data_IF_647082204445
#
_entry.id   IF_647082204445
#
_cell.length_a   1.000
_cell.length_b   1.000
_cell.length_c   1.000
_cell.angle_alpha   90.00
_cell.angle_beta   90.00
_cell.angle_gamma   90.00
#
_symmetry.space_group_name_H-M   'P 1'
#
loop_
_entity.id
_entity.type
_entity.pdbx_description
1 polymer ?
#
# COMPACT_ATOMS: atom_id res chain seq x y z
N UNK A 1 43.58 -63.97 -28.10
CA UNK A 1 42.40 -63.54 -28.13
C UNK A 1 42.28 -62.50 -26.98
N UNK A 2 42.55 -61.21 -27.34
CA UNK A 2 42.51 -60.12 -26.46
C UNK A 2 41.44 -59.02 -26.92
N UNK A 3 40.15 -59.00 -25.65
CA UNK A 3 38.87 -58.26 -26.48
C UNK A 3 39.58 -57.06 -25.53
N UNK A 4 39.29 -55.87 -26.47
CA UNK A 4 39.49 -54.67 -26.78
C UNK A 4 38.29 -53.98 -25.86
N UNK A 5 38.68 -53.53 -24.42
CA UNK A 5 38.03 -52.79 -23.62
C UNK A 5 37.70 -51.38 -24.67
N UNK A 6 36.50 -50.90 -24.73
CA UNK A 6 36.39 -49.46 -25.09
C UNK A 6 36.33 -49.10 -24.12
N UNK A 7 36.94 -47.70 -24.21
CA UNK A 7 36.65 -46.50 -23.15
C UNK A 7 35.49 -46.07 -23.12
N UNK A 8 35.06 -45.02 -21.70
CA UNK A 8 33.53 -44.70 -21.88
C UNK A 8 33.78 -43.16 -22.46
N UNK A 9 33.07 -42.99 -23.59
CA UNK A 9 32.61 -41.91 -24.18
C UNK A 9 32.60 -40.83 -23.48
N UNK A 10 33.99 -39.94 -22.50
CA UNK A 10 33.29 -38.35 -22.09
C UNK A 10 32.44 -37.82 -23.18
N UNK A 11 31.24 -37.53 -22.38
CA UNK A 11 30.52 -36.71 -22.82
C UNK A 11 30.66 -35.16 -22.46
N UNK A 12 31.78 -34.71 -24.05
CA UNK A 12 32.27 -33.67 -23.76
C UNK A 12 31.04 -32.53 -23.78
N UNK A 13 30.82 -32.28 -23.31
CA UNK A 13 29.36 -31.51 -23.29
C UNK A 13 29.99 -30.08 -23.97
N UNK A 14 29.81 -29.58 -25.13
CA UNK A 14 29.46 -28.25 -25.57
C UNK A 14 29.38 -27.25 -24.66
N UNK A 15 29.67 -26.30 -24.90
CA UNK A 15 30.26 -25.19 -23.56
C UNK A 15 28.53 -24.72 -23.11
N UNK A 16 27.94 -24.57 -24.45
CA UNK A 16 26.31 -24.11 -24.72
C UNK A 16 25.35 -25.26 -23.67
N UNK A 17 25.53 -26.62 -23.95
CA UNK A 17 25.03 -27.52 -23.32
C UNK A 17 25.18 -27.71 -21.80
N UNK A 18 26.58 -26.80 -21.97
CA UNK A 18 26.90 -27.26 -20.04
C UNK A 18 26.10 -25.84 -19.19
N UNK A 19 26.05 -24.98 -20.09
CA UNK A 19 25.37 -23.74 -19.61
C UNK A 19 23.85 -23.44 -19.53
N UNK A 20 23.18 -24.66 -20.39
CA UNK A 20 21.69 -24.77 -20.34
C UNK A 20 21.64 -26.00 -18.93
N UNK A 21 22.42 -27.08 -19.01
CA UNK A 21 22.32 -27.59 -17.79
C UNK A 21 22.40 -26.86 -16.62
N UNK A 22 23.45 -26.35 -16.47
CA UNK A 22 23.65 -25.84 -15.29
C UNK A 22 22.29 -24.81 -15.18
N UNK A 23 21.82 -24.00 -15.95
CA UNK A 23 20.78 -23.11 -15.82
C UNK A 23 19.17 -24.07 -15.18
N UNK A 24 19.42 -25.09 -15.95
CA UNK A 24 18.57 -26.19 -15.73
C UNK A 24 18.06 -27.20 -14.09
N UNK A 25 19.52 -27.23 -13.87
CA UNK A 25 19.75 -27.20 -12.20
C UNK A 25 19.23 -26.52 -11.21
N UNK A 26 19.81 -24.99 -11.64
CA UNK A 26 19.33 -23.99 -10.37
C UNK A 26 18.22 -23.39 -10.78
N UNK A 27 17.20 -23.79 -12.03
CA UNK A 27 16.23 -23.79 -11.85
C UNK A 27 15.42 -24.70 -11.11
N UNK A 28 15.39 -26.07 -11.50
CA UNK A 28 15.02 -27.57 -10.65
C UNK A 28 15.29 -27.07 -8.91
N UNK A 29 16.37 -26.64 -8.92
CA UNK A 29 16.31 -27.14 -7.38
C UNK A 29 15.90 -25.06 -6.93
N UNK A 30 14.92 -24.86 -7.37
CA UNK A 30 14.75 -23.70 -6.56
C UNK A 30 15.44 -22.11 -6.62
N UNK A 31 16.81 -22.48 -6.71
CA UNK A 31 18.12 -21.61 -6.55
C UNK A 31 17.36 -20.19 -7.58
N UNK A 32 17.10 -20.39 -8.75
CA UNK A 32 16.53 -18.88 -9.71
C UNK A 32 15.25 -18.42 -8.94
N UNK A 33 14.39 -19.13 -8.58
CA UNK A 33 12.76 -18.67 -7.86
C UNK A 33 13.18 -17.86 -6.30
N UNK A 34 14.27 -18.44 -5.60
CA UNK A 34 14.59 -17.86 -4.42
C UNK A 34 15.33 -16.30 -5.02
N UNK A 35 16.16 -16.46 -5.69
CA UNK A 35 16.39 -15.40 -5.80
C UNK A 35 16.10 -14.06 -6.85
N UNK A 36 15.14 -14.87 -7.69
CA UNK A 36 13.73 -13.88 -7.88
C UNK A 36 13.09 -13.15 -6.88
N UNK A 37 12.97 -14.06 -5.92
CA UNK A 37 12.20 -13.29 -4.32
C UNK A 37 12.99 -12.41 -4.17
N UNK A 38 13.98 -12.78 -3.49
CA UNK A 38 15.19 -11.77 -2.94
C UNK A 38 14.98 -10.26 -3.80
N UNK A 39 15.38 -10.75 -5.12
CA UNK A 39 15.33 -9.52 -5.63
C UNK A 39 14.50 -8.80 -5.65
N UNK A 40 12.98 -9.18 -5.67
CA UNK A 40 11.36 -8.47 -5.96
C UNK A 40 11.52 -7.65 -4.80
N UNK A 41 11.97 -8.85 -3.17
CA UNK A 41 11.61 -7.95 -1.61
C UNK A 41 12.39 -6.75 -1.70
N UNK A 42 13.64 -7.24 -1.97
CA UNK A 42 14.90 -5.76 -2.29
C UNK A 42 14.02 -4.84 -2.80
N UNK A 43 13.82 -4.52 -3.84
CA UNK A 43 13.09 -3.76 -4.59
C UNK A 43 11.88 -2.98 -4.31
N UNK A 44 10.73 -4.36 -3.65
CA UNK A 44 9.52 -3.54 -3.02
C UNK A 44 10.09 -3.04 -1.73
N UNK A 45 11.25 -3.23 -0.39
CA UNK A 45 12.05 -2.37 0.09
C UNK A 45 12.66 -0.77 -0.18
N UNK A 46 13.53 -0.98 -1.30
CA UNK A 46 13.66 0.38 -1.66
C UNK A 46 12.81 1.08 -2.67
N UNK A 47 11.26 0.20 -3.05
CA UNK A 47 10.21 1.31 -3.16
C UNK A 47 9.52 1.78 -2.27
N UNK A 48 9.74 0.89 -1.29
CA UNK A 48 8.21 1.39 0.30
C UNK A 48 9.18 2.36 0.98
N UNK A 49 10.43 2.37 0.48
CA UNK A 49 11.78 3.01 1.63
C UNK A 49 12.23 4.22 0.39
N UNK A 50 11.35 5.24 -0.01
CA UNK A 50 12.14 6.03 -0.84
C UNK A 50 13.13 6.67 0.20
N UNK A 51 14.10 6.39 -0.41
CA UNK A 51 15.21 6.41 -0.04
C UNK A 51 15.54 7.75 1.32
N UNK A 52 16.45 7.55 1.98
CA UNK A 52 17.09 8.23 3.08
C UNK A 52 18.09 9.06 2.00
N UNK A 53 17.98 9.68 1.10
CA UNK A 53 18.33 10.55 0.20
C UNK A 53 17.66 12.10 -0.06
N UNK A 54 18.00 12.91 0.93
CA UNK A 54 17.78 14.19 0.80
C UNK A 54 16.87 14.89 2.39
N UNK A 55 18.26 15.82 2.36
CA UNK A 55 17.47 16.21 4.16
C UNK A 55 16.28 17.24 4.02
N UNK A 56 14.62 16.55 3.56
CA UNK A 56 13.35 16.62 3.68
C UNK A 56 13.16 15.62 4.43
N UNK A 57 12.71 15.88 5.67
CA UNK A 57 11.78 15.05 5.94
C UNK A 57 10.43 15.19 5.41
N UNK A 58 10.24 14.15 4.70
CA UNK A 58 8.54 13.80 3.99
C UNK A 58 8.24 13.05 5.22
N UNK A 59 8.86 12.91 6.25
CA UNK A 59 7.69 12.55 6.97
C UNK A 59 7.19 13.91 7.61
N UNK A 60 5.99 13.99 7.58
CA UNK A 60 5.33 15.23 7.96
C UNK A 60 5.71 15.20 9.84
N UNK A 61 6.65 16.25 10.02
CA UNK A 61 7.14 15.99 11.34
C UNK A 61 6.53 15.73 12.29
N UNK A 62 6.79 14.79 13.14
CA UNK A 62 6.24 14.21 13.88
C UNK A 62 6.16 15.05 15.33
N UNK A 63 5.23 16.56 15.11
CA UNK A 63 4.54 16.55 16.50
C UNK A 63 3.48 15.77 16.82
N UNK A 64 4.01 14.75 17.03
CA UNK A 64 2.94 13.57 17.91
C UNK A 64 2.69 14.76 18.65
N UNK A 65 1.90 15.72 18.90
CA UNK A 65 0.68 16.16 19.81
C UNK A 65 -0.24 15.68 19.37
N UNK A 66 -0.38 14.47 20.16
CA UNK A 66 -2.15 14.14 19.75
C UNK A 66 -2.96 14.26 19.06
N UNK A 67 -2.97 15.53 19.49
CA UNK A 67 -4.11 16.84 18.83
C UNK A 67 -3.83 16.91 17.20
N UNK A 68 -2.76 16.69 16.53
CA UNK A 68 -2.10 16.97 15.31
C UNK A 68 -2.50 15.26 14.39
N UNK A 69 -2.32 14.61 15.22
CA UNK A 69 -2.84 13.02 14.82
C UNK A 69 -4.60 13.27 14.77
N UNK A 70 -5.60 13.53 15.56
CA UNK A 70 -6.65 13.55 15.68
C UNK A 70 -7.40 15.00 14.67
N UNK A 71 -6.65 15.85 14.10
CA UNK A 71 -6.85 16.90 13.12
C UNK A 71 -6.77 16.43 11.83
N UNK A 72 -5.21 15.82 11.32
CA UNK A 72 -5.37 15.54 10.10
C UNK A 72 -6.37 14.07 9.69
N UNK A 73 -6.15 12.88 10.66
CA UNK A 73 -7.40 12.06 10.50
C UNK A 73 -9.00 12.88 9.98
N UNK A 74 -9.06 13.80 11.24
CA UNK A 74 -10.30 14.62 10.64
C UNK A 74 -10.03 15.15 9.09
N UNK A 75 -9.47 16.03 8.83
CA UNK A 75 -8.98 16.28 7.99
C UNK A 75 -9.52 15.41 6.88
N UNK A 76 -8.52 14.59 6.44
CA UNK A 76 -8.66 13.58 5.55
C UNK A 76 -9.85 12.62 5.06
N UNK A 77 -10.97 12.35 6.68
CA UNK A 77 -12.56 12.07 6.58
C UNK A 77 -13.07 12.72 5.96
N UNK A 78 -12.92 14.55 6.17
CA UNK A 78 -13.52 15.78 5.32
C UNK A 78 -13.41 15.82 3.63
N UNK A 79 -12.05 15.23 3.53
CA UNK A 79 -12.01 14.74 1.85
C UNK A 79 -12.10 13.59 1.57
N UNK A 80 -12.22 12.51 2.30
CA UNK A 80 -12.61 11.31 1.87
C UNK A 80 -14.60 11.44 1.55
N UNK A 81 -15.07 11.83 2.62
CA UNK A 81 -16.36 12.24 2.09
C UNK A 81 -17.30 12.72 1.14
N UNK A 82 -16.06 13.87 0.96
CA UNK A 82 -16.64 14.86 0.00
C UNK A 82 -16.32 13.94 -1.84
N UNK A 83 -15.26 13.42 -1.56
CA UNK A 83 -14.75 12.50 -3.11
C UNK A 83 -15.64 11.76 -3.26
N UNK A 84 -16.37 10.68 -2.53
CA UNK A 84 -17.30 9.95 -2.28
C UNK A 84 -18.54 10.77 -2.59
N UNK A 85 -19.06 11.71 -1.88
CA UNK A 85 -20.33 12.52 -2.73
C UNK A 85 -20.70 12.88 -3.76
N UNK A 86 -18.93 13.73 -4.35
CA UNK A 86 -18.71 14.02 -5.50
C UNK A 86 -18.84 12.48 -7.06
N UNK A 87 -18.36 11.46 -6.43
CA UNK A 87 -19.01 10.59 -7.51
C UNK A 87 -17.29 10.27 -7.52
N UNK A 88 -16.09 10.56 -6.99
CA UNK A 88 -15.00 10.60 -8.04
C UNK A 88 -13.59 9.07 -7.51
N UNK A 89 -14.29 8.32 -7.81
CA UNK A 89 -14.78 6.80 -7.52
C UNK A 89 -12.67 6.35 -7.75
N UNK A 90 -11.67 6.52 -8.31
CA UNK A 90 -10.49 6.96 -9.16
C UNK A 90 -9.87 7.45 -7.86
N UNK A 91 -10.19 8.82 -7.27
CA UNK A 91 -9.37 9.72 -6.90
C UNK A 91 -9.60 9.43 -5.35
N UNK A 92 -10.46 8.78 -4.84
CA UNK A 92 -11.04 7.74 -3.34
C UNK A 92 -10.04 6.88 -3.57
N UNK A 93 -9.87 6.16 -4.47
CA UNK A 93 -9.40 4.84 -4.33
C UNK A 93 -7.95 4.84 -4.35
N UNK A 94 -7.31 5.82 -5.24
CA UNK A 94 -5.87 6.31 -4.61
C UNK A 94 -5.64 6.89 -3.12
N UNK A 95 -6.54 7.74 -2.56
CA UNK A 95 -6.63 8.48 -1.45
C UNK A 95 -6.63 7.69 -0.42
N UNK A 96 -7.28 6.52 0.01
CA UNK A 96 -7.03 5.98 1.67
C UNK A 96 -5.48 5.46 1.11
N UNK A 97 -5.25 4.98 0.53
CA UNK A 97 -4.02 4.00 0.64
C UNK A 97 -2.56 5.31 0.62
N UNK A 98 -2.70 6.09 0.04
CA UNK A 98 -1.79 7.62 0.11
C UNK A 98 -2.13 8.28 1.30
N UNK A 99 -3.11 8.74 1.86
CA UNK A 99 -3.47 9.26 3.36
C UNK A 99 -3.05 8.40 4.35
N UNK A 100 -2.99 7.00 4.51
CA UNK A 100 -3.05 6.19 5.46
C UNK A 100 -4.50 6.14 5.91
N UNK A 101 -5.20 6.49 5.97
CA UNK A 101 -6.62 6.75 5.97
C UNK A 101 -7.69 5.12 6.27
N UNK A 102 -7.61 4.55 7.10
CA UNK A 102 -8.02 2.89 6.81
C UNK A 102 -9.77 3.71 7.21
N UNK A 103 -10.87 2.50 6.03
CA UNK A 103 -11.70 3.14 5.78
C UNK A 103 -12.46 2.94 6.79
N UNK A 104 -12.28 1.92 7.65
CA UNK A 104 -12.63 1.55 9.51
C UNK A 104 -11.80 3.31 10.66
N UNK A 105 -11.31 3.70 10.17
CA UNK A 105 -10.77 5.62 11.22
C UNK A 105 -11.54 6.52 10.25
N UNK A 106 -12.68 6.63 9.12
CA UNK A 106 -13.08 7.48 8.90
C UNK A 106 -13.97 7.88 9.95
N UNK A 107 -13.86 8.90 10.50
CA UNK A 107 -14.68 10.32 11.33
C UNK A 107 -16.19 9.86 11.13
N UNK A 108 -17.03 10.10 12.12
CA UNK A 108 -18.40 10.25 11.57
C UNK A 108 -18.67 11.79 11.79
N UNK A 109 -19.76 11.83 11.27
CA UNK A 109 -19.88 13.39 11.77
C UNK A 109 -20.33 13.86 13.13
N UNK A 110 -20.47 13.18 13.87
CA UNK A 110 -20.87 13.14 15.47
C UNK A 110 -19.27 13.39 15.85
N UNK A 111 -18.34 12.14 15.64
CA UNK A 111 -16.84 12.50 16.02
C UNK A 111 -15.99 13.80 15.55
N UNK A 112 -16.35 14.28 14.18
CA UNK A 112 -15.68 15.76 13.61
C UNK A 112 -16.54 16.88 14.65
N UNK A 113 -17.87 16.83 14.72
CA UNK A 113 -18.48 17.86 15.81
C UNK A 113 -18.08 17.74 17.26
N UNK A 114 -17.69 16.85 17.74
CA UNK A 114 -17.37 16.51 18.91
C UNK A 114 -15.42 17.04 19.31
N UNK A 115 -14.97 16.66 18.34
CA UNK A 115 -13.64 17.33 17.98
C UNK A 115 -13.61 18.68 17.62
N UNK A 116 -14.34 19.14 17.04
CA UNK A 116 -14.58 21.19 17.23
C UNK A 116 -15.38 21.71 18.58
N UNK A 117 -15.61 20.71 19.23
CA UNK A 117 -15.86 21.21 20.96
C UNK A 117 -17.13 21.85 20.27
N UNK A 118 -18.26 21.73 19.50
CA UNK A 118 -19.53 21.83 19.54
C UNK A 118 -20.63 20.92 20.14
N UNK A 119 -20.83 21.97 20.99
CA UNK A 119 -22.14 21.55 22.49
C UNK A 119 -23.16 20.76 21.91
N UNK A 120 -23.38 19.46 21.96
CA UNK A 120 -24.63 18.89 21.96
C UNK A 120 -25.70 19.31 21.69
N UNK A 121 -26.15 20.03 22.69
CA UNK A 121 -27.45 20.66 23.72
C UNK A 121 -27.61 21.88 22.83
N UNK A 122 -26.53 22.57 22.04
CA UNK A 122 -26.23 24.04 21.13
C UNK A 122 -27.32 23.60 20.04
N UNK A 123 -28.51 24.62 19.79
CA UNK A 123 -29.48 24.60 18.45
C UNK A 123 -28.45 24.54 16.89
N UNK A 124 -27.16 24.72 17.25
CA UNK A 124 -26.49 24.27 16.03
C UNK A 124 -25.86 23.38 15.52
N UNK A 125 -25.36 22.32 16.63
CA UNK A 125 -25.24 20.86 16.75
C UNK A 125 -26.62 19.99 16.37
N UNK A 126 -27.92 20.44 16.68
CA UNK A 126 -28.89 19.98 16.36
C UNK A 126 -29.26 20.32 14.56
N UNK A 127 -29.15 21.47 14.16
CA UNK A 127 -29.24 21.62 12.80
C UNK A 127 -28.48 20.94 12.27
N UNK A 128 -27.05 20.93 12.49
CA UNK A 128 -26.20 19.82 11.86
C UNK A 128 -26.44 18.64 11.92
N UNK A 129 -26.79 17.95 12.64
CA UNK A 129 -27.09 16.63 12.68
C UNK A 129 -28.50 16.30 11.65
N UNK A 130 -29.15 17.59 12.17
CA UNK A 130 -30.47 16.71 10.94
C UNK A 130 -30.00 17.50 9.41
N UNK A 131 -28.91 18.18 8.95
CA UNK A 131 -29.11 18.61 7.59
C UNK A 131 -28.45 17.47 7.42
N UNK A 132 -27.56 16.93 7.77
CA UNK A 132 -26.60 15.69 7.21
C UNK A 132 -27.35 14.06 6.76
N UNK A 133 -28.58 14.02 7.49
CA UNK A 133 -29.59 12.94 7.75
C UNK A 133 -30.05 13.35 5.88
N UNK A 134 -30.45 14.09 5.76
CA UNK A 134 -31.29 14.60 4.73
C UNK A 134 -30.57 14.67 3.14
N UNK A 135 -29.35 14.35 3.40
CA UNK A 135 -28.15 14.84 2.09
C UNK A 135 -27.90 12.77 1.55
N UNK A 136 -28.01 12.08 2.91
CA UNK A 136 -28.01 10.60 2.17
C UNK A 136 -29.11 9.95 1.43
N UNK A 137 -30.43 10.82 1.52
CA UNK A 137 -31.86 10.65 0.37
C UNK A 137 -31.56 10.44 -1.07
N UNK A 138 -30.71 12.04 -1.27
CA UNK A 138 -30.92 12.39 -2.80
C UNK A 138 -29.90 11.77 -3.75
N UNK A 139 -29.21 10.74 -3.53
CA UNK A 139 -28.33 9.95 -4.62
C UNK A 139 -29.05 8.54 -4.68
N UNK A 140 -30.13 8.73 -4.66
CA UNK A 140 -30.94 7.43 -5.14
C UNK A 140 -31.86 7.97 -6.37
N UNK A 141 -31.91 8.64 -7.62
CA UNK A 141 -32.57 8.77 -8.39
C UNK A 141 -31.81 8.88 -9.97
#
# INVERSE_FOLDING_TARGET
MAQSTMPPKSDVLSQDELRKKLYQTFKDHGILDTLKTELRNHLIHELMHPALSGPHPLKPPSIAVEGSVLLIGASNSLVADHLRRCGYEYSLSVFFPESGLAQEKVFTMQDLLQLIKINPESSLYKSLISGFDKGNQKGRT
#
